data_IF_186993549190
#
_entry.id   IF_186993549190
#
_cell.length_a   1.000
_cell.length_b   1.000
_cell.length_c   1.000
_cell.angle_alpha   90.00
_cell.angle_beta   90.00
_cell.angle_gamma   90.00
#
_symmetry.space_group_name_H-M   'P 1'
#
loop_
_entity.id
_entity.type
_entity.pdbx_description
1 polymer ?
#
# COMPACT_ATOMS: atom_id res chain seq x y z
N UNK A 1 24.94 -6.23 1.05
CA UNK A 1 26.45 -5.86 2.14
C UNK A 1 26.07 -5.67 3.32
N UNK A 2 24.90 -5.38 3.73
CA UNK A 2 25.12 -4.48 5.17
C UNK A 2 23.66 -4.87 5.88
N UNK A 3 22.96 -5.96 5.93
CA UNK A 3 22.33 -5.93 6.32
C UNK A 3 22.65 -7.11 8.06
N UNK A 4 22.16 -6.30 8.83
CA UNK A 4 22.31 -6.53 10.58
C UNK A 4 22.29 -8.30 10.62
N UNK A 5 23.52 -8.99 11.00
CA UNK A 5 23.16 -10.32 11.39
C UNK A 5 21.98 -10.89 12.03
N UNK A 6 21.17 -9.84 12.66
CA UNK A 6 19.91 -10.24 13.44
C UNK A 6 18.46 -9.55 12.95
N UNK A 7 18.59 -9.33 11.62
CA UNK A 7 18.16 -8.08 10.72
C UNK A 7 16.98 -9.71 10.33
N UNK A 8 15.69 -9.19 10.27
CA UNK A 8 14.66 -9.88 9.13
C UNK A 8 14.60 -9.23 8.15
N UNK A 9 14.38 -10.12 7.15
CA UNK A 9 13.89 -9.88 5.88
C UNK A 9 12.09 -9.87 5.07
N UNK A 10 11.97 -9.34 5.17
CA UNK A 10 10.04 -9.04 4.95
C UNK A 10 10.09 -8.82 3.42
N UNK A 11 9.49 -9.39 2.85
CA UNK A 11 9.26 -9.59 1.29
C UNK A 11 7.29 -9.16 1.22
N UNK A 12 7.01 -8.84 -0.07
CA UNK A 12 5.81 -8.97 -0.83
C UNK A 12 5.73 -9.99 -1.40
N UNK A 13 5.31 -10.90 -0.81
CA UNK A 13 4.71 -12.69 -1.30
C UNK A 13 4.19 -12.59 -2.76
N UNK A 14 2.98 -11.46 -3.24
CA UNK A 14 2.14 -11.47 -4.25
C UNK A 14 3.16 -10.61 -5.41
N UNK A 15 4.07 -10.58 -5.16
CA UNK A 15 5.34 -9.94 -6.08
C UNK A 15 5.84 -11.50 -6.93
N UNK A 16 5.94 -11.01 -8.25
CA UNK A 16 6.27 -13.01 -8.66
C UNK A 16 7.81 -12.61 -8.60
N UNK A 17 8.69 -11.80 -8.39
CA UNK A 17 9.92 -12.15 -8.44
C UNK A 17 10.56 -12.17 -6.87
N UNK A 18 9.72 -11.46 -5.87
CA UNK A 18 10.30 -11.57 -4.39
C UNK A 18 10.01 -12.73 -3.76
N UNK A 19 8.89 -13.50 -4.29
CA UNK A 19 8.62 -14.81 -3.86
C UNK A 19 9.22 -15.84 -4.08
N UNK A 20 10.45 -15.91 -5.00
CA UNK A 20 10.89 -16.72 -5.60
C UNK A 20 12.34 -16.74 -4.91
N UNK A 21 12.44 -15.86 -4.04
CA UNK A 21 13.96 -15.69 -2.90
C UNK A 21 13.46 -16.56 -1.79
N UNK A 22 14.04 -17.30 -1.24
CA UNK A 22 13.83 -18.58 -0.43
C UNK A 22 14.54 -18.12 0.55
N UNK A 23 16.10 -17.33 0.57
CA UNK A 23 16.89 -16.82 1.61
C UNK A 23 17.60 -15.85 1.33
N UNK A 24 18.03 -15.12 2.40
CA UNK A 24 18.72 -13.50 2.15
C UNK A 24 19.53 -13.97 3.59
N UNK A 25 20.86 -14.08 3.24
CA UNK A 25 21.97 -14.26 3.88
C UNK A 25 21.60 -15.23 5.17
N UNK A 26 21.37 -16.39 4.97
CA UNK A 26 21.05 -17.65 5.55
C UNK A 26 19.59 -17.76 6.66
N UNK A 27 18.66 -16.51 6.25
CA UNK A 27 17.61 -16.27 6.27
C UNK A 27 16.48 -16.36 5.82
N UNK A 28 15.20 -16.99 5.89
CA UNK A 28 14.06 -17.00 5.41
C UNK A 28 13.45 -15.83 5.30
N UNK A 29 12.64 -15.13 4.14
CA UNK A 29 12.01 -14.66 4.42
C UNK A 29 10.54 -14.46 4.82
N UNK A 30 9.95 -13.65 5.80
CA UNK A 30 8.69 -13.18 6.12
C UNK A 30 8.30 -12.82 4.71
N UNK A 31 7.13 -13.43 4.77
CA UNK A 31 6.08 -12.98 3.31
C UNK A 31 4.67 -12.47 4.19
N UNK A 32 4.51 -11.54 3.66
CA UNK A 32 3.30 -10.69 3.34
C UNK A 32 2.39 -10.39 1.71
N UNK A 33 0.89 -10.72 1.75
CA UNK A 33 0.47 -10.82 0.76
C UNK A 33 -1.27 -10.59 0.96
N UNK A 34 -2.17 -10.69 -0.25
CA UNK A 34 -3.53 -10.76 -0.79
C UNK A 34 -3.86 -12.09 -0.84
N UNK A 35 -2.76 -12.61 -1.99
CA UNK A 35 -3.06 -13.51 -2.86
C UNK A 35 -2.18 -15.01 -2.18
N UNK A 36 -0.96 -14.62 -2.13
CA UNK A 36 -0.03 -15.29 -1.24
C UNK A 36 -0.39 -15.64 0.95
N UNK A 37 -1.23 -16.69 0.87
CA UNK A 37 -1.25 -16.47 1.96
C UNK A 37 -0.66 -17.24 3.40
N UNK A 38 0.70 -17.75 3.10
CA UNK A 38 1.74 -18.68 3.33
C UNK A 38 2.17 -17.55 4.40
N UNK A 39 2.30 -16.28 4.63
CA UNK A 39 2.86 -16.00 5.99
C UNK A 39 1.37 -14.90 6.09
N UNK A 40 2.37 -13.41 6.57
CA UNK A 40 1.28 -12.38 6.88
C UNK A 40 -0.03 -12.20 5.48
N UNK A 41 -1.29 -12.04 6.00
CA UNK A 41 -2.05 -12.04 4.83
C UNK A 41 -3.30 -11.66 5.32
N UNK A 42 -4.15 -10.50 4.55
CA UNK A 42 -5.74 -10.02 4.71
C UNK A 42 -6.37 -10.54 3.54
N UNK A 43 -7.81 -10.49 4.37
CA UNK A 43 -8.66 -10.85 3.62
C UNK A 43 -9.91 -9.88 4.26
N UNK A 44 -10.98 -10.51 3.71
CA UNK A 44 -12.42 -8.89 4.05
C UNK A 44 -12.07 -8.07 3.80
N UNK A 45 -11.58 -7.23 2.77
CA UNK A 45 -11.38 -6.12 2.04
C UNK A 45 -12.43 -5.42 1.45
N UNK A 46 -13.10 -4.61 2.41
CA UNK A 46 -13.79 -3.74 2.20
C UNK A 46 -13.28 -2.35 1.77
N UNK A 47 -13.36 -1.97 0.87
CA UNK A 47 -13.10 -0.17 0.49
C UNK A 47 -14.11 0.63 0.83
N UNK A 48 -13.80 1.58 1.62
CA UNK A 48 -14.59 2.79 2.13
C UNK A 48 -14.17 3.85 1.71
N UNK A 49 -13.65 3.92 0.46
CA UNK A 49 -13.71 5.25 -0.55
C UNK A 49 -12.78 5.80 -0.31
N UNK A 50 -13.17 7.44 -0.19
CA UNK A 50 -12.50 8.45 0.62
C UNK A 50 -11.76 8.08 1.98
N UNK A 51 -12.51 7.46 3.23
CA UNK A 51 -12.43 6.93 4.44
C UNK A 51 -11.69 6.06 4.95
N UNK A 52 -10.65 4.85 3.42
CA UNK A 52 -10.27 4.33 3.69
C UNK A 52 -9.98 2.77 3.25
N UNK A 53 -9.35 2.19 4.21
CA UNK A 53 -9.95 0.54 3.44
C UNK A 53 -9.56 -0.46 4.90
N UNK A 54 -11.29 -1.18 5.39
CA UNK A 54 -11.02 -2.24 6.18
C UNK A 54 -10.77 -3.39 5.75
N UNK A 55 -9.65 -3.95 6.57
CA UNK A 55 -9.36 -5.59 6.53
C UNK A 55 -9.60 -6.32 7.58
N UNK A 56 -9.29 -7.47 7.61
CA UNK A 56 -8.64 -8.77 8.65
C UNK A 56 -7.47 -9.07 7.98
N UNK A 57 -6.59 -9.06 9.04
CA UNK A 57 -4.84 -9.11 9.17
C UNK A 57 -4.88 -10.72 10.02
N UNK A 58 -4.24 -11.52 8.92
CA UNK A 58 -3.87 -12.93 9.55
C UNK A 58 -2.35 -12.45 10.30
N UNK A 59 -2.12 -13.09 11.14
CA UNK A 59 -0.40 -13.20 11.96
C UNK A 59 -0.20 -14.12 11.24
N UNK A 60 0.98 -14.61 10.99
CA UNK A 60 1.85 -15.82 10.73
C UNK A 60 2.20 -17.16 12.05
N UNK A 61 1.41 -17.56 12.00
CA UNK A 61 1.47 -18.40 13.34
C UNK A 61 2.96 -19.40 13.63
N UNK A 62 3.71 -19.28 12.86
CA UNK A 62 5.17 -19.93 12.91
C UNK A 62 6.27 -18.78 12.81
N UNK A 63 6.30 -17.46 12.63
CA UNK A 63 7.03 -16.45 12.69
C UNK A 63 7.43 -15.76 14.24
N UNK A 64 6.88 -16.80 14.87
CA UNK A 64 7.23 -16.72 16.98
C UNK A 64 9.20 -16.63 16.34
N UNK A 65 9.75 -15.18 16.47
CA UNK A 65 11.36 -15.12 16.38
C UNK A 65 11.21 -16.01 18.20
N UNK A 66 11.83 -17.27 17.94
CA UNK A 66 12.02 -17.61 19.54
C UNK A 66 13.49 -16.70 20.61
N UNK A 67 12.66 -16.04 20.93
CA UNK A 67 13.81 -14.97 21.86
C UNK A 67 13.17 -16.29 22.95
N UNK A 68 14.19 -16.43 24.26
CA UNK A 68 14.28 -17.27 24.93
C UNK A 68 13.14 -16.79 26.14
N UNK A 69 12.36 -16.14 25.93
CA UNK A 69 11.80 -15.60 27.19
C UNK A 69 10.30 -15.14 26.79
N UNK A 70 9.93 -15.41 25.74
CA UNK A 70 8.12 -15.44 24.88
C UNK A 70 7.49 -16.21 24.69
N UNK A 71 7.34 -16.99 25.42
CA UNK A 71 6.30 -18.35 25.41
C UNK A 71 5.25 -17.64 24.91
N UNK A 72 4.20 -16.96 25.02
CA UNK A 72 2.61 -16.48 25.00
C UNK A 72 2.35 -15.10 24.16
N UNK A 73 2.93 -14.79 23.40
CA UNK A 73 2.31 -13.89 22.46
C UNK A 73 2.49 -14.08 21.12
N UNK A 74 2.16 -15.19 20.40
CA UNK A 74 1.82 -15.04 19.08
C UNK A 74 0.85 -13.77 18.91
N UNK A 75 1.30 -12.84 18.21
CA UNK A 75 0.29 -12.28 17.44
C UNK A 75 -1.17 -12.47 16.80
N UNK A 76 -2.47 -12.04 17.56
CA UNK A 76 -3.89 -12.97 17.12
C UNK A 76 -3.74 -11.90 15.54
N UNK A 77 -5.17 -12.68 15.11
CA UNK A 77 -5.37 -11.77 14.10
C UNK A 77 -6.68 -10.57 14.59
N UNK A 78 -6.27 -9.58 13.98
CA UNK A 78 -7.51 -8.78 13.71
C UNK A 78 -7.90 -7.81 12.73
N UNK A 79 -9.00 -7.38 13.18
CA UNK A 79 -9.41 -6.14 11.58
C UNK A 79 -9.15 -5.23 12.22
N UNK A 80 -8.77 -4.33 11.08
CA UNK A 80 -8.17 -2.98 11.05
C UNK A 80 -8.75 -1.98 10.11
N UNK A 81 -9.17 -0.40 10.45
CA UNK A 81 -9.64 -0.03 9.35
C UNK A 81 -8.41 1.25 9.55
N UNK A 82 -8.12 1.03 7.99
CA UNK A 82 -6.58 1.91 7.42
C UNK A 82 -7.17 3.41 7.23
N UNK A 83 -6.86 4.22 8.07
CA UNK A 83 -7.21 5.40 7.25
C UNK A 83 -6.63 6.03 5.78
N UNK A 84 -6.47 5.36 5.61
CA UNK A 84 -5.61 6.01 4.17
C UNK A 84 -6.39 5.70 2.75
N UNK A 85 -7.10 6.26 1.69
CA UNK A 85 -7.83 5.80 1.02
C UNK A 85 -7.00 4.94 -0.36
N UNK A 86 -7.25 3.78 -0.56
CA UNK A 86 -7.09 2.99 -2.05
C UNK A 86 -6.47 1.31 -1.21
N UNK A 87 -7.13 0.84 -1.91
CA UNK A 87 -7.15 -0.86 -1.63
C UNK A 87 -5.00 -0.98 -1.62
N UNK A 88 -4.60 -0.29 -2.35
CA UNK A 88 -2.97 -0.89 -1.93
C UNK A 88 -2.21 -0.13 -0.58
N UNK A 89 -3.23 0.36 -0.21
CA UNK A 89 -2.89 0.67 1.69
C UNK A 89 -2.82 -0.38 2.31
N UNK A 90 -3.46 -1.95 1.98
CA UNK A 90 -3.70 -3.01 2.87
C UNK A 90 -2.18 -3.66 2.87
N UNK A 91 -1.62 -3.70 1.70
CA UNK A 91 0.29 -4.24 1.37
C UNK A 91 1.06 -3.48 2.22
N UNK A 92 0.61 -2.34 2.56
CA UNK A 92 1.37 -1.30 3.63
C UNK A 92 1.16 -1.53 5.06
N UNK A 93 0.01 -2.04 5.64
CA UNK A 93 -0.83 -2.45 6.42
C UNK A 93 -0.31 -3.42 6.75
N UNK A 94 0.27 -4.58 6.28
CA UNK A 94 0.61 -6.20 6.01
C UNK A 94 2.61 -6.01 6.38
N UNK A 95 2.70 -4.98 5.57
CA UNK A 95 4.28 -4.91 6.06
C UNK A 95 4.70 -3.93 7.04
N UNK A 96 3.54 -2.80 7.40
CA UNK A 96 3.83 -2.53 8.91
C UNK A 96 3.77 -3.70 10.72
N UNK A 97 2.93 -4.53 10.16
CA UNK A 97 1.99 -5.74 10.70
C UNK A 97 3.51 -6.41 10.74
N UNK A 98 4.28 -6.93 9.98
CA UNK A 98 5.47 -7.79 9.80
C UNK A 98 6.58 -7.26 10.27
N UNK A 99 6.55 -5.85 10.15
CA UNK A 99 7.96 -5.45 10.86
C UNK A 99 7.65 -5.20 12.31
N UNK A 100 5.98 -5.00 13.03
CA UNK A 100 5.59 -4.97 14.49
C UNK A 100 5.53 -6.27 14.95
N UNK A 101 5.92 -7.10 14.62
CA UNK A 101 5.75 -8.69 15.00
C UNK A 101 7.26 -8.94 14.92
N UNK A 102 7.93 -8.62 14.24
CA UNK A 102 9.69 -9.17 13.89
C UNK A 102 10.04 -7.91 15.13
N UNK A 103 9.37 -6.93 15.48
CA UNK A 103 9.64 -6.33 16.99
C UNK A 103 9.20 -6.34 18.36
N UNK A 104 8.53 -8.11 17.92
CA UNK A 104 7.67 -7.91 19.26
C UNK A 104 6.25 -7.37 19.37
N UNK A 105 5.88 -6.83 18.95
CA UNK A 105 4.50 -5.65 19.44
C UNK A 105 3.80 -6.77 19.71
N UNK A 106 2.80 -6.66 20.09
CA UNK A 106 1.69 -6.93 19.99
C UNK A 106 0.14 -6.42 19.23
N UNK A 107 -0.70 -7.61 18.40
CA UNK A 107 -1.30 -7.28 17.65
C UNK A 107 -2.69 -5.83 17.86
N UNK A 108 -2.70 -5.87 19.31
CA UNK A 108 -3.38 -4.67 19.03
C UNK A 108 -2.27 -3.26 19.42
N UNK A 109 -1.35 -3.33 19.54
CA UNK A 109 -0.10 -2.56 19.60
C UNK A 109 0.09 -1.78 17.68
N UNK A 110 0.06 -3.14 17.07
CA UNK A 110 0.09 -3.14 15.56
C UNK A 110 -1.05 -2.39 14.76
N UNK A 111 -2.43 -2.84 15.46
CA UNK A 111 -3.98 -2.45 15.44
C UNK A 111 -3.87 -0.74 15.06
N UNK A 112 -2.96 -0.30 16.19
CA UNK A 112 -2.80 0.87 17.00
C UNK A 112 -2.51 2.44 16.19
N UNK A 113 -1.33 1.29 16.07
CA UNK A 113 -0.44 1.86 15.29
C UNK A 113 -0.84 2.23 13.36
N UNK A 114 -1.43 0.83 12.76
CA UNK A 114 -2.04 1.24 11.56
C UNK A 114 -3.10 2.34 11.84
N UNK A 115 -4.45 1.81 12.54
CA UNK A 115 -5.27 3.25 12.52
C UNK A 115 -5.10 4.51 13.15
N UNK A 116 -3.90 4.94 13.51
CA UNK A 116 -3.59 5.96 14.01
C UNK A 116 -2.41 6.89 12.72
N UNK A 117 -2.39 6.21 11.82
CA UNK A 117 -1.92 6.64 10.45
C UNK A 117 -1.94 7.56 10.36
N UNK A 118 -1.31 8.75 10.18
CA UNK A 118 -1.68 10.06 9.43
C UNK A 118 -0.96 10.05 7.92
N UNK A 119 -1.48 10.57 6.97
CA UNK A 119 -0.78 11.05 5.69
C UNK A 119 0.27 12.14 5.68
N UNK A 120 0.94 11.76 5.14
CA UNK A 120 1.81 13.04 4.36
C UNK A 120 1.62 13.61 3.35
N UNK A 121 1.34 15.36 3.61
CA UNK A 121 1.30 16.29 2.43
C UNK A 121 2.33 15.50 0.96
N UNK A 122 1.18 15.81 0.04
CA UNK A 122 1.70 14.98 -1.34
C UNK A 122 1.87 13.17 -1.55
N UNK A 123 1.16 12.69 -0.46
CA UNK A 123 1.34 11.04 -0.45
C UNK A 123 -0.40 10.90 -0.36
N UNK A 124 -1.11 10.63 -0.87
CA UNK A 124 -2.24 10.23 -0.87
C UNK A 124 -3.43 11.02 0.37
N UNK A 125 -2.90 12.65 0.14
CA UNK A 125 -3.28 13.36 1.37
C UNK A 125 -4.54 14.02 0.95
N UNK A 126 -6.11 13.85 1.61
CA UNK A 126 -6.84 14.27 1.46
C UNK A 126 -6.76 15.60 2.14
N UNK A 127 -7.27 16.96 0.71
CA UNK A 127 -7.33 18.20 1.68
C UNK A 127 -8.93 18.69 1.63
N UNK A 128 -9.71 19.02 2.88
CA UNK A 128 -10.70 19.54 3.08
C UNK A 128 -11.08 21.24 2.91
N UNK A 129 -11.48 22.17 2.03
CA UNK A 129 -11.27 23.21 1.58
C UNK A 129 -12.19 24.09 0.78
N UNK A 130 -12.88 25.10 1.28
CA UNK A 130 -13.89 26.09 0.30
C UNK A 130 -14.79 24.62 -0.33
N UNK A 131 -15.47 23.60 0.37
CA UNK A 131 -16.31 22.93 -0.34
C UNK A 131 -15.49 21.80 -1.18
N UNK A 132 -14.26 22.01 -1.87
CA UNK A 132 -13.69 21.28 -2.67
C UNK A 132 -13.13 19.81 -1.41
N UNK A 133 -12.62 18.97 -2.38
CA UNK A 133 -12.04 17.98 -1.84
C UNK A 133 -11.11 17.51 -2.67
N UNK A 134 -9.67 17.39 -2.53
CA UNK A 134 -8.47 17.42 -3.15
C UNK A 134 -7.84 16.62 -2.38
N UNK A 135 -7.66 14.99 -3.42
CA UNK A 135 -6.61 14.13 -3.50
C UNK A 135 -5.03 14.44 -3.62
N UNK A 136 -4.34 15.06 -2.67
CA UNK A 136 -2.73 15.47 -3.22
C UNK A 136 -1.78 14.44 -3.10
N UNK A 137 -1.44 14.18 -4.03
CA UNK A 137 -0.53 13.06 -4.41
C UNK A 137 0.43 13.18 -4.96
N UNK A 138 1.35 14.14 -5.19
CA UNK A 138 1.89 15.08 -6.71
C UNK A 138 2.86 14.76 -6.08
N UNK A 139 3.82 13.79 -4.90
CA UNK A 139 5.46 14.08 -4.43
C UNK A 139 6.02 13.14 -5.79
N UNK A 140 5.43 11.63 -6.03
CA UNK A 140 5.68 11.15 -7.27
C UNK A 140 4.82 10.42 -7.93
N UNK A 141 5.22 10.21 -9.09
CA UNK A 141 4.42 9.45 -9.92
C UNK A 141 4.61 8.34 -10.86
N UNK A 142 3.90 7.26 -10.98
CA UNK A 142 4.18 6.29 -11.88
C UNK A 142 3.15 5.17 -12.17
N UNK A 143 2.83 4.59 -13.04
CA UNK A 143 1.61 4.20 -14.14
C UNK A 143 1.45 3.55 -12.72
N UNK A 144 1.36 2.70 -11.84
CA UNK A 144 0.75 1.94 -10.82
C UNK A 144 0.07 2.30 -9.74
N UNK A 145 0.87 3.79 -8.92
CA UNK A 145 0.62 4.99 -8.45
C UNK A 145 -0.59 5.66 -8.85
N UNK A 146 -0.23 6.44 -9.97
CA UNK A 146 -1.45 6.77 -10.70
C UNK A 146 -2.65 6.49 -11.10
N UNK A 147 -3.01 4.87 -11.39
CA UNK A 147 -4.22 4.25 -11.78
C UNK A 147 -4.76 4.34 -10.34
N UNK A 148 -3.61 3.90 -9.23
CA UNK A 148 -4.94 3.48 -7.57
C UNK A 148 -5.51 5.03 -7.08
N UNK A 149 -4.54 6.06 -7.80
CA UNK A 149 -5.01 7.03 -7.32
C UNK A 149 -6.61 7.71 -8.18
N UNK A 150 -6.04 7.34 -9.31
CA UNK A 150 -7.39 7.50 -10.22
C UNK A 150 -8.65 6.31 -9.66
N UNK A 151 -8.51 5.37 -8.94
CA UNK A 151 -9.11 4.84 -8.88
C UNK A 151 -9.71 5.09 -7.21
N UNK A 152 -9.06 5.58 -6.32
CA UNK A 152 -9.74 6.38 -4.90
C UNK A 152 -10.64 7.46 -5.62
N UNK A 153 -9.93 8.71 -6.77
CA UNK A 153 -11.21 9.56 -7.10
C UNK A 153 -12.43 8.98 -7.57
N UNK A 154 -12.09 7.81 -8.24
CA UNK A 154 -13.64 7.34 -8.91
C UNK A 154 -14.44 6.87 -8.01
N UNK A 155 -14.40 6.85 -6.79
CA UNK A 155 -15.21 6.43 -5.46
C UNK A 155 -15.46 7.87 -5.20
N UNK A 156 -15.15 9.05 -5.37
CA UNK A 156 -15.39 10.08 -4.94
C UNK A 156 -17.03 10.65 -5.52
N UNK A 157 -17.91 11.42 -4.79
CA UNK A 157 -19.40 12.00 -4.92
C UNK A 157 -19.23 13.01 -5.84
N UNK A 158 -19.81 13.67 -6.70
CA UNK A 158 -19.93 14.72 -7.03
C UNK A 158 -19.14 15.07 -8.44
N UNK A 159 -18.46 16.07 -9.11
CA UNK A 159 -17.51 16.07 -9.84
C UNK A 159 -16.41 15.74 -9.77
N UNK A 160 -15.86 14.90 -10.95
CA UNK A 160 -14.55 15.09 -10.38
C UNK A 160 -13.75 15.27 -11.73
N UNK A 161 -11.94 15.78 -11.22
CA UNK A 161 -11.21 16.77 -11.80
C UNK A 161 -10.22 16.14 -11.79
N UNK A 162 -9.34 15.38 -12.68
CA UNK A 162 -7.92 14.90 -12.27
C UNK A 162 -7.02 15.65 -13.11
N UNK A 163 -5.66 15.96 -12.57
CA UNK A 163 -4.58 16.22 -12.82
C UNK A 163 -4.15 15.93 -12.71
N UNK A 164 -2.94 15.41 -14.14
CA UNK A 164 -1.52 14.52 -14.02
C UNK A 164 -0.77 15.37 -15.13
N UNK A 165 0.07 15.18 -14.18
CA UNK A 165 1.67 15.30 -14.75
C UNK A 165 2.53 14.45 -15.50
N UNK A 166 3.39 14.59 -16.30
CA UNK A 166 4.44 13.74 -16.63
C UNK A 166 5.49 12.97 -15.18
N UNK A 167 5.19 11.39 -15.93
CA UNK A 167 6.06 10.22 -15.02
C UNK A 167 7.41 10.60 -15.64
N UNK A 168 8.29 10.35 -14.69
CA UNK A 168 9.89 10.42 -14.57
C UNK A 168 10.50 9.42 -14.55
N UNK A 169 11.53 8.85 -14.86
CA UNK A 169 12.81 7.86 -15.04
C UNK A 169 11.88 6.54 -15.42
N UNK A 170 11.13 6.45 -16.53
CA UNK A 170 10.25 5.32 -16.85
C UNK A 170 10.93 4.68 -17.88
N UNK A 171 12.50 4.93 -18.26
CA UNK A 171 13.11 4.96 -19.54
C UNK A 171 12.44 4.84 -20.75
N UNK A 172 13.14 4.14 -21.62
CA UNK A 172 12.45 4.24 -23.10
C UNK A 172 10.95 3.99 -23.36
N UNK A 173 10.32 3.48 -22.53
CA UNK A 173 8.94 2.66 -22.53
C UNK A 173 8.15 4.00 -22.06
N UNK A 174 8.48 5.40 -21.64
CA UNK A 174 7.85 6.38 -20.89
C UNK A 174 6.73 6.82 -21.83
N UNK A 175 6.56 6.76 -23.65
CA UNK A 175 5.31 7.65 -23.81
C UNK A 175 4.25 6.07 -23.39
N UNK A 176 4.41 4.81 -23.99
CA UNK A 176 3.88 4.21 -23.89
C UNK A 176 2.85 3.85 -22.31
N UNK A 177 4.06 4.23 -21.79
CA UNK A 177 3.39 4.02 -20.52
C UNK A 177 2.52 5.40 -19.41
N UNK A 178 2.60 6.62 -20.32
CA UNK A 178 1.74 7.50 -19.87
C UNK A 178 0.48 7.13 -20.62
N UNK A 179 0.43 6.45 -22.15
CA UNK A 179 -0.63 6.29 -22.80
C UNK A 179 -1.21 5.21 -22.08
N UNK A 180 -1.11 4.65 -21.65
CA UNK A 180 -1.51 3.75 -20.48
C UNK A 180 -2.43 4.08 -19.67
N UNK A 181 -2.08 5.05 -18.58
CA UNK A 181 -2.84 5.54 -17.62
C UNK A 181 -3.43 6.14 -18.25
N UNK A 182 -3.26 7.21 -19.70
CA UNK A 182 -4.63 7.78 -20.04
C UNK A 182 -5.82 7.15 -20.64
N UNK A 183 -5.39 6.10 -21.05
CA UNK A 183 -6.08 4.37 -21.28
C UNK A 183 -7.06 3.95 -20.28
N UNK A 184 -6.07 3.86 -19.19
CA UNK A 184 -7.13 3.62 -17.89
C UNK A 184 -7.89 4.73 -17.44
N UNK A 185 -7.94 5.56 -17.48
CA UNK A 185 -8.66 6.73 -17.05
C UNK A 185 -9.56 7.19 -17.81
N UNK A 186 -9.80 6.79 -19.22
CA UNK A 186 -10.61 7.26 -20.32
C UNK A 186 -11.77 6.26 -19.95
N UNK A 187 -11.50 4.86 -18.73
CA UNK A 187 -12.67 3.74 -18.78
C UNK A 187 -13.55 4.42 -17.19
N UNK A 188 -12.82 5.46 -16.59
CA UNK A 188 -13.35 5.88 -15.60
C UNK A 188 -14.42 6.90 -15.46
N UNK A 189 -15.23 7.30 -14.54
CA UNK A 189 -16.49 8.03 -14.64
C UNK A 189 -15.52 9.80 -14.23
N UNK A 190 -14.66 10.19 -15.20
CA UNK A 190 -14.00 11.37 -14.68
C UNK A 190 -14.59 12.76 -16.11
N UNK A 191 -15.35 14.25 -15.16
CA UNK A 191 -15.67 14.99 -15.74
C UNK A 191 -14.25 15.58 -16.95
N UNK A 192 -13.38 15.52 -15.96
CA UNK A 192 -12.30 16.98 -16.51
C UNK A 192 -10.99 15.94 -16.45
N UNK A 193 -9.97 16.16 -17.60
CA UNK A 193 -8.99 15.78 -17.44
C UNK A 193 -7.98 16.66 -17.70
N UNK A 194 -7.30 17.54 -16.95
CA UNK A 194 -6.36 18.84 -17.16
C UNK A 194 -4.78 17.76 -17.11
N UNK A 195 -3.83 17.69 -18.55
CA UNK A 195 -2.72 17.23 -18.48
C UNK A 195 -1.89 18.50 -18.08
N UNK A 196 -0.55 18.08 -17.60
CA UNK A 196 0.78 18.94 -17.29
C UNK A 196 1.95 18.24 -17.97
N UNK A 197 2.95 18.83 -18.82
CA UNK A 197 3.56 18.26 -19.97
C UNK A 197 3.97 18.04 -21.24
N UNK A 198 4.73 17.31 -21.80
CA UNK A 198 4.94 17.23 -22.76
C UNK A 198 4.21 15.60 -23.10
N UNK A 199 4.63 14.74 -22.31
CA UNK A 199 4.10 13.07 -22.33
C UNK A 199 2.64 13.27 -21.87
N UNK A 200 2.01 14.03 -20.93
CA UNK A 200 0.94 13.64 -20.44
C UNK A 200 0.29 14.32 -21.40
N UNK A 201 -0.04 15.21 -22.73
CA UNK A 201 -0.65 15.75 -23.10
C UNK A 201 -1.30 14.59 -24.82
#
# INVERSE_FOLDING_TARGET
>A
KSMNPDGTVILNGDDDKLITISEVYGKKPVFFGIKNTAGIYADHIENLGLEGVRCRIHMAADNAVQTENQTENAAEDFTVQIPVAGEHMVYNAMAAAAVGEALGLTAEQIKTGIEGMETIARRNHIIRENGFLILDDCYNANPVSMKASVDVLDTAKGRKVCILGDMFELGENEKQLHYEVGSYLAQKQMDVLLTVGALST
#
